data_IF_642220268250
#
_entry.id   IF_642220268250
#
_cell.length_a   1.000
_cell.length_b   1.000
_cell.length_c   1.000
_cell.angle_alpha   90.00
_cell.angle_beta   90.00
_cell.angle_gamma   90.00
#
_symmetry.space_group_name_H-M   'P 1'
#
loop_
_entity.id
_entity.type
_entity.pdbx_description
1 polymer ?
#
# COMPACT_ATOMS: atom_id res chain seq x y z
N UNK A 1 9.71 14.93 -6.43
CA UNK A 1 9.31 14.77 -4.97
C UNK A 1 8.50 13.55 -5.35
N UNK A 2 8.90 12.58 -4.83
CA UNK A 2 7.70 11.35 -4.51
C UNK A 2 8.12 10.61 -3.16
N UNK A 3 7.22 9.93 -2.23
CA UNK A 3 7.77 8.87 -1.13
C UNK A 3 7.50 7.83 -1.37
N UNK A 4 8.85 7.10 -1.09
CA UNK A 4 9.23 5.85 -1.33
C UNK A 4 8.53 5.03 -0.53
N UNK A 5 8.08 3.81 -0.92
CA UNK A 5 7.79 2.52 -0.19
C UNK A 5 8.13 1.34 -0.21
N UNK A 6 8.19 0.85 0.64
CA UNK A 6 9.43 -0.42 1.31
C UNK A 6 8.54 -1.31 2.46
N UNK A 7 8.62 -2.86 1.79
CA UNK A 7 7.86 -3.68 2.70
C UNK A 7 8.97 -4.47 3.47
N UNK A 8 8.52 -4.54 4.36
CA UNK A 8 9.58 -5.26 5.26
C UNK A 8 9.38 -7.10 5.48
N UNK A 9 10.75 -7.24 5.85
CA UNK A 9 10.87 -8.99 5.45
C UNK A 9 11.72 -9.62 6.50
N UNK A 10 11.64 -10.77 6.51
CA UNK A 10 12.48 -11.21 7.89
C UNK A 10 13.80 -11.06 7.75
N UNK A 11 14.25 -10.67 6.59
CA UNK A 11 15.82 -10.13 6.09
C UNK A 11 16.23 -8.90 5.67
N UNK A 12 15.35 -8.21 5.06
CA UNK A 12 15.48 -7.13 4.19
C UNK A 12 14.62 -6.32 3.82
N UNK A 13 14.65 -5.22 3.93
CA UNK A 13 13.31 -4.33 2.85
C UNK A 13 13.60 -4.28 1.52
N UNK A 14 12.18 -4.89 1.03
CA UNK A 14 12.30 -4.76 -0.58
C UNK A 14 11.24 -3.25 -1.15
N UNK A 15 12.00 -2.53 -1.82
CA UNK A 15 11.40 -1.50 -2.52
C UNK A 15 10.22 -1.62 -3.55
N UNK A 16 9.28 -1.43 -3.11
CA UNK A 16 8.36 -2.00 -3.62
C UNK A 16 7.70 -0.68 -4.85
N UNK A 17 8.17 0.30 -4.56
CA UNK A 17 7.13 1.51 -5.61
C UNK A 17 7.24 2.99 -4.28
N UNK A 18 6.59 3.82 -5.48
CA UNK A 18 6.78 5.27 -4.79
C UNK A 18 5.34 6.28 -5.07
N UNK A 19 4.80 6.80 -4.70
CA UNK A 19 3.75 7.60 -4.69
C UNK A 19 4.35 9.27 -5.33
N UNK A 20 3.98 9.08 -6.49
CA UNK A 20 4.91 10.61 -7.34
C UNK A 20 3.67 11.30 -6.78
N UNK A 21 4.09 13.01 -6.68
CA UNK A 21 3.82 14.25 -6.33
C UNK A 21 2.54 14.72 -6.83
N UNK A 22 2.06 13.50 -8.21
CA UNK A 22 0.62 13.89 -8.86
C UNK A 22 -0.24 13.52 -8.50
N UNK A 23 0.16 12.59 -7.21
CA UNK A 23 -0.84 11.44 -7.02
C UNK A 23 -0.80 9.91 -7.53
N UNK A 24 0.03 9.76 -8.32
CA UNK A 24 0.10 9.06 -9.14
C UNK A 24 0.92 7.86 -7.80
N UNK A 25 0.66 6.61 -8.42
CA UNK A 25 1.05 5.17 -7.24
C UNK A 25 1.82 4.98 -8.47
N UNK A 26 3.15 4.22 -8.23
CA UNK A 26 4.28 3.68 -9.28
C UNK A 26 4.51 2.21 -8.93
N UNK A 27 4.80 1.01 -9.15
CA UNK A 27 5.45 -0.12 -8.85
C UNK A 27 6.99 -0.25 -9.33
N UNK A 28 7.56 -0.51 -8.75
CA UNK A 28 9.16 -0.70 -9.30
C UNK A 28 8.81 -2.03 -9.62
N UNK A 29 9.32 -2.55 -10.79
CA UNK A 29 9.66 -3.42 -11.75
C UNK A 29 10.77 -3.35 -12.55
N UNK A 30 12.14 -4.37 -12.12
CA UNK A 30 13.67 -3.81 -12.60
C UNK A 30 13.90 -2.91 -12.65
N UNK A 31 13.04 -1.95 -11.51
CA UNK A 31 14.01 -0.88 -11.64
C UNK A 31 13.03 0.43 -12.30
N UNK A 32 12.27 0.47 -12.87
CA UNK A 32 11.49 0.95 -13.33
C UNK A 32 9.84 0.99 -12.82
N UNK A 33 9.38 2.48 -12.64
CA UNK A 33 8.20 2.55 -12.34
C UNK A 33 6.89 2.46 -13.26
N UNK A 34 6.04 1.61 -12.92
CA UNK A 34 4.86 1.36 -13.61
C UNK A 34 3.48 1.84 -13.07
N UNK A 35 2.64 2.71 -13.82
CA UNK A 35 1.35 3.07 -12.76
C UNK A 35 0.44 2.07 -12.19
N UNK A 36 0.41 1.92 -11.37
CA UNK A 36 -0.77 1.16 -10.89
C UNK A 36 -1.89 1.05 -10.36
N UNK A 37 -2.01 2.84 -9.91
CA UNK A 37 -3.06 3.54 -9.09
C UNK A 37 -3.01 4.51 -8.97
N UNK A 38 -3.52 5.01 -8.10
CA UNK A 38 -3.66 6.92 -7.80
C UNK A 38 -4.25 7.18 -6.29
N UNK A 39 -3.88 8.23 -5.92
CA UNK A 39 -4.26 8.71 -4.73
C UNK A 39 -5.04 9.97 -4.93
N UNK A 40 -6.54 10.09 -4.85
CA UNK A 40 -7.12 11.20 -4.57
C UNK A 40 -6.80 12.38 -3.70
N UNK A 41 -7.42 13.85 -3.69
CA UNK A 41 -7.47 14.60 -2.82
C UNK A 41 -8.09 14.34 -1.50
N UNK A 42 -8.94 13.10 -1.35
CA UNK A 42 -9.39 12.79 -0.23
C UNK A 42 -8.90 12.11 0.46
N UNK A 43 -7.73 11.34 -0.19
CA UNK A 43 -6.90 10.65 0.44
C UNK A 43 -7.23 9.18 0.24
N UNK A 44 -8.09 9.01 -0.97
CA UNK A 44 -8.66 7.58 -1.00
C UNK A 44 -7.72 6.73 -2.17
N UNK A 45 -7.63 5.71 -2.16
CA UNK A 45 -6.48 4.98 -3.34
C UNK A 45 -7.16 4.00 -3.91
N UNK A 46 -6.81 4.23 -5.11
CA UNK A 46 -7.33 3.85 -6.49
C UNK A 46 -6.68 2.79 -6.78
N UNK A 47 -6.70 1.51 -7.34
CA UNK A 47 -5.95 0.38 -8.39
C UNK A 47 -6.73 0.55 -9.65
N UNK A 48 -5.44 1.03 -10.66
CA UNK A 48 -5.28 1.00 -11.97
C UNK A 48 -5.96 -0.69 -12.45
N UNK A 49 -7.32 -0.79 -13.22
CA UNK A 49 -8.08 -2.22 -13.85
C UNK A 49 -7.81 -1.80 -15.09
N UNK A 50 -8.13 -3.09 -15.75
CA UNK A 50 -8.46 -3.09 -17.33
C UNK A 50 -9.92 -2.89 -17.73
N UNK A 51 -10.54 -2.51 -16.72
CA UNK A 51 -12.31 -1.82 -17.03
C UNK A 51 -11.80 -0.25 -16.09
N UNK A 52 -11.03 0.14 -15.78
CA UNK A 52 -10.94 1.26 -15.56
C UNK A 52 -10.42 1.50 -13.54
N UNK A 53 -11.07 2.14 -12.60
CA UNK A 53 -10.38 2.29 -11.78
C UNK A 53 -11.02 1.44 -10.82
N UNK A 54 -10.48 1.28 -9.46
CA UNK A 54 -10.94 0.67 -7.98
C UNK A 54 -10.83 0.93 -6.77
N UNK A 55 -11.74 1.99 -5.94
CA UNK A 55 -11.38 1.86 -5.06
C UNK A 55 -11.08 1.15 -3.97
N UNK A 56 -10.17 0.96 -3.11
CA UNK A 56 -9.41 0.05 -2.70
C UNK A 56 -10.06 0.64 -1.10
N UNK A 57 -9.56 2.01 -0.68
CA UNK A 57 -9.89 2.28 0.52
C UNK A 57 -9.31 3.62 0.93
N UNK A 58 -9.21 3.98 2.04
CA UNK A 58 -8.76 5.79 2.62
C UNK A 58 -7.56 5.59 3.62
N UNK A 59 -7.05 6.62 3.91
CA UNK A 59 -6.70 7.13 5.05
C UNK A 59 -7.14 7.66 5.33
N UNK A 60 -7.11 7.96 7.06
CA UNK A 60 -7.65 8.93 7.85
C UNK A 60 -6.71 9.88 8.34
N UNK A 61 -6.62 10.98 8.68
CA UNK A 61 -6.27 11.96 8.92
C UNK A 61 -5.76 11.93 10.60
N UNK A 62 -5.40 10.70 11.26
CA UNK A 62 -4.79 10.14 12.63
C UNK A 62 -3.94 8.66 11.86
N UNK A 63 -3.57 9.31 10.68
CA UNK A 63 -2.91 7.85 10.21
C UNK A 63 -3.51 6.58 10.03
N UNK A 64 -4.62 6.17 10.21
CA UNK A 64 -5.54 5.05 10.28
C UNK A 64 -5.54 4.68 9.17
N UNK A 65 -5.26 3.67 8.34
CA UNK A 65 -6.05 3.05 7.35
C UNK A 65 -7.33 2.47 6.80
N UNK A 66 -8.40 2.71 6.14
CA UNK A 66 -9.31 1.50 5.80
C UNK A 66 -9.80 1.26 4.98
N UNK A 67 -10.05 -0.21 4.62
CA UNK A 67 -10.26 -0.99 3.29
C UNK A 67 -12.40 -0.74 3.05
N UNK A 68 -12.46 -0.92 1.87
CA UNK A 68 -13.45 -0.77 1.06
C UNK A 68 -14.08 -2.09 0.52
N UNK A 69 -13.02 -2.43 0.14
CA UNK A 69 -13.31 -3.96 -0.15
C UNK A 69 -12.54 -5.56 0.25
N UNK A 70 -11.60 -5.44 0.89
CA UNK A 70 -10.80 -6.51 1.45
C UNK A 70 -11.39 -7.09 2.96
N UNK A 71 -11.32 -6.34 3.59
CA UNK A 71 -12.60 -6.55 4.76
C UNK A 71 -13.87 -6.17 5.04
N UNK A 72 -14.95 -6.44 5.55
CA UNK A 72 -15.62 -5.11 5.61
C UNK A 72 -15.72 -3.98 6.62
N UNK A 73 -15.27 -3.23 5.96
CA UNK A 73 -14.78 -1.52 5.95
C UNK A 73 -14.54 -1.72 7.30
N UNK A 74 -13.03 -2.26 8.25
CA UNK A 74 -12.35 -2.61 9.10
C UNK A 74 -11.02 -1.61 9.07
N UNK A 75 -10.32 -1.40 9.71
CA UNK A 75 -9.31 -0.69 9.79
C UNK A 75 -8.22 -2.15 9.48
N UNK A 76 -7.24 -2.04 8.69
CA UNK A 76 -6.42 -2.33 8.29
C UNK A 76 -5.46 -2.10 8.60
N UNK A 77 -4.86 -1.20 9.60
CA UNK A 77 -3.51 -0.83 10.07
C UNK A 77 -3.14 0.58 10.26
N UNK A 78 -2.39 1.30 10.78
CA UNK A 78 -1.96 2.77 10.53
C UNK A 78 -0.49 2.79 10.39
N UNK A 79 -0.36 4.31 10.00
CA UNK A 79 1.45 4.89 9.89
C UNK A 79 1.58 5.88 10.98
N UNK A 80 3.26 5.35 11.13
CA UNK A 80 3.87 6.10 12.49
C UNK A 80 4.52 7.39 12.11
N UNK A 81 4.86 8.21 13.18
CA UNK A 81 4.83 9.39 12.59
C UNK A 81 6.13 9.27 11.43
N UNK A 82 7.39 8.45 12.17
CA UNK A 82 8.88 7.65 11.79
C UNK A 82 8.75 7.30 10.41
N UNK A 83 7.28 6.83 9.88
CA UNK A 83 7.02 6.42 8.87
C UNK A 83 6.89 4.52 8.37
N UNK A 84 6.67 4.18 9.99
CA UNK A 84 7.32 2.56 9.96
C UNK A 84 4.95 2.38 9.79
N UNK A 85 4.88 1.83 8.80
CA UNK A 85 3.50 1.19 8.56
C UNK A 85 3.41 -0.21 9.16
N UNK A 86 1.89 -0.06 9.88
CA UNK A 86 1.90 -1.79 10.39
C UNK A 86 0.56 -2.04 10.12
N UNK A 87 0.24 -3.35 9.81
CA UNK A 87 -0.93 -4.16 9.76
C UNK A 87 -1.34 -4.57 10.84
N UNK A 88 -2.45 -4.06 11.57
CA UNK A 88 -3.04 -4.66 12.64
C UNK A 88 -4.54 -3.76 12.43
N UNK A 89 -5.17 -4.23 13.85
CA UNK A 89 -6.95 -4.31 14.08
C UNK A 89 -7.10 -5.21 15.23
N UNK A 90 -8.06 -4.93 15.38
CA UNK A 90 -9.30 -5.84 16.44
C UNK A 90 -9.18 -7.58 16.46
N UNK A 91 -8.78 -7.86 15.51
CA UNK A 91 -8.26 -9.38 15.22
C UNK A 91 -6.91 -9.86 14.67
N UNK A 92 -6.35 -8.80 14.23
CA UNK A 92 -5.40 -9.20 13.56
C UNK A 92 -3.84 -9.01 14.32
N UNK A 93 -3.04 -9.85 14.62
CA UNK A 93 -1.81 -9.10 15.18
C UNK A 93 -1.26 -8.18 14.75
N UNK A 94 -0.69 -6.99 15.59
CA UNK A 94 -0.26 -6.05 15.31
C UNK A 94 1.60 -6.52 14.55
N UNK A 95 1.44 -6.42 13.00
CA UNK A 95 2.82 -6.33 12.43
C UNK A 95 3.46 -5.68 12.02
N UNK A 96 4.67 -4.96 12.11
CA UNK A 96 5.50 -3.64 11.05
C UNK A 96 5.75 -4.91 9.80
N UNK A 97 4.81 -4.06 8.77
CA UNK A 97 4.79 -4.62 7.62
C UNK A 97 5.85 -3.97 6.18
N UNK A 98 6.19 -2.65 6.47
CA UNK A 98 7.27 -2.18 6.01
C UNK A 98 7.24 -0.64 6.55
N UNK A 99 7.52 0.39 5.35
CA UNK A 99 8.11 1.86 5.92
C UNK A 99 7.56 2.28 4.55
N UNK A 100 7.65 3.87 4.88
CA UNK A 100 7.59 4.86 3.79
C UNK A 100 8.80 6.27 4.27
N UNK A 101 8.88 6.98 2.98
CA UNK A 101 9.90 7.71 3.04
C UNK A 101 9.81 9.00 2.32
N UNK A 102 9.21 10.26 2.59
CA UNK A 102 9.12 11.17 1.69
C UNK A 102 7.66 12.34 2.05
N UNK A 103 7.18 12.79 1.68
CA UNK A 103 6.64 14.07 1.66
C UNK A 103 4.74 13.34 2.06
N UNK A 104 4.57 12.20 1.60
CA UNK A 104 3.47 11.91 1.47
C UNK A 104 2.61 10.35 1.99
N UNK A 105 3.74 10.23 3.20
CA UNK A 105 3.90 9.32 4.10
C UNK A 105 2.66 8.35 4.37
N UNK A 106 1.89 9.29 4.63
CA UNK A 106 -0.01 8.81 4.62
C UNK A 106 -0.05 8.19 3.90
N UNK A 107 -0.78 8.47 2.95
CA UNK A 107 -0.93 8.19 1.34
C UNK A 107 -0.41 6.74 1.43
N UNK A 108 1.45 6.94 1.05
CA UNK A 108 1.90 5.87 0.42
C UNK A 108 1.41 4.89 1.47
N UNK A 109 1.60 4.56 2.82
CA UNK A 109 1.44 3.86 3.59
C UNK A 109 -0.10 2.78 3.06
N UNK A 110 -0.88 4.06 3.26
CA UNK A 110 -2.00 3.10 2.64
C UNK A 110 -2.28 2.30 1.32
N UNK A 111 -1.15 3.11 0.02
CA UNK A 111 -0.92 2.12 -0.40
C UNK A 111 -0.42 0.65 -0.64
N UNK A 112 0.64 1.16 0.53
CA UNK A 112 1.47 -0.25 0.81
C UNK A 112 0.39 -1.56 1.50
N UNK A 113 -0.43 -1.09 2.41
CA UNK A 113 -1.67 -1.71 2.78
C UNK A 113 -2.81 -2.13 2.10
N UNK A 114 -3.27 -1.45 1.26
CA UNK A 114 -4.24 -2.00 -0.19
C UNK A 114 -4.05 -2.04 -0.70
N UNK A 115 -3.13 -1.83 -1.61
CA UNK A 115 -2.57 -2.48 -3.52
C UNK A 115 -1.21 -3.48 -2.94
N UNK A 116 -0.22 -3.30 -2.58
CA UNK A 116 1.43 -3.72 -2.58
C UNK A 116 1.01 -4.79 -2.06
N UNK A 117 0.87 -5.29 -0.73
CA UNK A 117 0.88 -6.72 0.17
C UNK A 117 -0.39 -7.44 -0.75
N UNK A 118 -1.54 -7.06 -0.76
CA UNK A 118 -2.32 -8.00 -1.70
C UNK A 118 -2.31 -8.73 -3.02
N UNK A 119 -1.61 -7.37 -4.17
CA UNK A 119 -1.26 -7.89 -4.97
C UNK A 119 0.35 -8.76 -5.20
N UNK A 120 1.03 -8.51 -4.16
CA UNK A 120 2.19 -9.64 -3.50
C UNK A 120 1.43 -11.03 -3.12
N UNK A 121 0.74 -10.99 -2.55
CA UNK A 121 -0.22 -12.08 -1.77
C UNK A 121 -1.12 -13.08 -3.16
N UNK A 122 -1.73 -12.07 -4.35
CA UNK A 122 -2.44 -13.01 -5.28
C UNK A 122 -1.26 -13.54 -6.46
N UNK A 123 -0.16 -12.63 -5.92
CA UNK A 123 1.30 -12.58 -7.36
C UNK A 123 1.70 -14.65 -6.41
N UNK A 124 1.90 -14.39 -5.60
CA UNK A 124 2.46 -15.73 -5.17
C UNK A 124 2.00 -16.99 -4.67
N UNK A 125 0.42 -16.69 -4.50
CA UNK A 125 -0.75 -17.98 -4.49
C UNK A 125 -0.59 -18.51 -6.26
N UNK A 126 -0.65 -17.52 -7.53
CA UNK A 126 -0.75 -18.27 -8.57
C UNK A 126 0.53 -18.38 -8.91
N UNK A 127 1.44 -18.20 -8.62
CA UNK A 127 2.93 -19.01 -8.83
C UNK A 127 2.58 -20.34 -8.08
N UNK A 128 2.14 -20.63 -6.34
CA UNK A 128 2.19 -22.01 -6.04
C UNK A 128 1.30 -22.66 -6.72
N UNK A 129 0.25 -21.92 -7.31
CA UNK A 129 -0.60 -23.23 -7.90
C UNK A 129 -0.42 -24.13 -9.64
N UNK A 130 1.00 -23.42 -10.08
CA UNK A 130 1.45 -23.48 -11.44
C UNK A 130 2.49 -24.51 -11.05
N UNK A 131 2.64 -25.35 -10.37
CA UNK A 131 3.61 -26.49 -9.88
C UNK A 131 2.61 -27.94 -9.88
#
# INVERSE_FOLDING_TARGET
>A
MHTDIYKKTAYAEDHLGYLAADGTLHRLRWGEGLPVGRVDAERRIFRTTQHGERELGQVNPDGSIRSHGLFEGGELGWVETDGAVFQGGYVLPEEEVGRVAGPNAEQAAAALLLLFLPDQAEEDKKNRTRI
#
